data_IF_367104324197
#
_entry.id   IF_367104324197
#
_cell.length_a   1.000
_cell.length_b   1.000
_cell.length_c   1.000
_cell.angle_alpha   90.00
_cell.angle_beta   90.00
_cell.angle_gamma   90.00
#
_symmetry.space_group_name_H-M   'P 1'
#
loop_
_entity.id
_entity.type
_entity.pdbx_description
1 polymer ?
#
# COMPACT_ATOMS: atom_id res chain seq x y z
N UNK A 1 13.65 -6.67 0.66
CA UNK A 1 14.74 -6.77 1.28
C UNK A 1 15.73 -5.35 1.55
N UNK A 2 14.63 -4.54 1.44
CA UNK A 2 15.26 -2.91 1.48
C UNK A 2 16.08 -2.49 0.53
N UNK A 3 15.23 -2.87 -0.47
CA UNK A 3 16.38 -2.30 -1.36
C UNK A 3 16.19 -0.95 -2.28
N UNK A 4 14.44 -0.74 -1.84
CA UNK A 4 14.00 0.69 -2.23
C UNK A 4 13.84 0.53 -3.65
N UNK A 5 13.79 -1.15 -4.18
CA UNK A 5 12.76 -1.15 -5.16
C UNK A 5 12.38 -2.85 -4.99
N UNK A 6 10.93 -2.86 -5.27
CA UNK A 6 9.56 -4.17 -5.52
C UNK A 6 10.32 -4.71 -6.74
N UNK A 7 11.13 -6.15 -6.09
CA UNK A 7 11.18 -7.28 -7.14
C UNK A 7 10.15 -7.53 -7.31
N UNK A 8 10.50 -8.84 -8.48
CA UNK A 8 9.14 -9.36 -8.81
C UNK A 8 8.88 -10.64 -7.91
N UNK A 9 9.57 -11.82 -7.08
CA UNK A 9 8.72 -12.41 -5.69
C UNK A 9 8.46 -11.16 -4.63
N UNK A 10 8.84 -10.44 -4.20
CA UNK A 10 8.08 -9.36 -3.53
C UNK A 10 6.92 -8.99 -3.94
N UNK A 11 6.56 -9.10 -5.09
CA UNK A 11 5.35 -8.29 -5.21
C UNK A 11 4.32 -9.18 -5.99
N UNK A 12 4.99 -10.67 -6.04
CA UNK A 12 4.00 -11.99 -5.90
C UNK A 12 3.72 -12.05 -4.54
N UNK A 13 4.89 -12.47 -3.72
CA UNK A 13 4.31 -12.79 -2.62
C UNK A 13 3.47 -11.31 -1.61
N UNK A 14 3.21 -9.96 -2.41
CA UNK A 14 2.19 -9.30 -1.82
C UNK A 14 1.36 -9.26 -1.87
N UNK A 15 1.07 -9.25 -3.51
CA UNK A 15 -0.57 -9.81 -4.46
C UNK A 15 -0.94 -10.95 -3.88
N UNK A 16 0.00 -12.32 -3.43
CA UNK A 16 -0.96 -13.58 -3.30
C UNK A 16 -1.67 -13.37 -1.49
N UNK A 17 -0.71 -12.63 -0.69
CA UNK A 17 -1.70 -12.02 0.71
C UNK A 17 -2.79 -11.24 0.78
N UNK A 18 -2.69 -10.36 -0.46
CA UNK A 18 -3.83 -9.53 -0.76
C UNK A 18 -4.66 -10.03 -1.22
N UNK A 19 -4.90 -11.21 -2.50
CA UNK A 19 -5.97 -11.84 -3.12
C UNK A 19 -6.24 -13.42 -2.35
N UNK A 20 -5.09 -13.56 -1.76
CA UNK A 20 -5.98 -15.11 -0.82
C UNK A 20 -5.14 -15.25 0.73
N UNK A 21 -4.83 -14.47 0.88
CA UNK A 21 -4.47 -14.50 2.41
C UNK A 21 -5.55 -14.60 3.40
N UNK A 22 -5.98 -14.79 4.51
CA UNK A 22 -6.30 -15.13 5.94
C UNK A 22 -6.47 -13.37 6.03
N UNK A 23 -7.72 -12.74 7.27
CA UNK A 23 -7.84 -11.74 7.78
C UNK A 23 -6.55 -11.17 8.48
N UNK A 24 -6.06 -12.18 9.22
CA UNK A 24 -5.02 -12.10 10.32
C UNK A 24 -3.45 -11.48 9.73
N UNK A 25 -3.54 -12.32 8.56
CA UNK A 25 -2.20 -12.09 7.49
C UNK A 25 -2.67 -10.58 6.85
N UNK A 26 -3.49 -10.44 6.10
CA UNK A 26 -3.85 -9.30 5.21
C UNK A 26 -3.51 -7.59 6.74
N UNK A 27 -4.08 -8.15 8.00
CA UNK A 27 -3.93 -6.88 8.84
C UNK A 27 -2.49 -6.74 9.08
N UNK A 28 -1.90 -8.25 9.30
CA UNK A 28 -0.43 -8.22 9.60
C UNK A 28 0.52 -7.35 8.52
N UNK A 29 0.44 -7.22 7.30
CA UNK A 29 1.41 -7.55 6.27
C UNK A 29 0.61 -5.54 6.29
N UNK A 30 -0.60 -5.21 6.14
CA UNK A 30 -0.82 -3.92 6.05
C UNK A 30 -0.37 -3.44 7.29
N UNK A 31 -0.44 -3.15 8.46
CA UNK A 31 0.25 -2.79 9.80
C UNK A 31 1.95 -2.58 9.13
N UNK A 32 2.72 -3.78 8.90
CA UNK A 32 4.31 -3.72 8.27
C UNK A 32 4.06 -2.99 7.35
N UNK A 33 3.16 -2.84 6.42
CA UNK A 33 3.21 -1.75 5.16
C UNK A 33 3.20 -0.14 5.55
N UNK A 34 2.53 0.18 6.70
CA UNK A 34 2.37 1.15 7.55
C UNK A 34 3.22 1.89 8.32
N UNK A 35 3.83 0.91 8.70
CA UNK A 35 5.04 1.12 9.93
C UNK A 35 6.81 1.17 9.25
N UNK A 36 6.73 2.60 8.63
CA UNK A 36 8.06 2.61 7.57
C UNK A 36 9.09 2.25 7.91
N UNK A 37 9.50 2.95 9.60
CA UNK A 37 11.04 2.31 10.43
C UNK A 37 10.56 1.11 10.84
N UNK A 38 9.73 0.46 10.85
CA UNK A 38 9.64 -1.09 11.78
C UNK A 38 10.02 -0.63 13.41
N UNK A 39 9.18 0.53 13.73
CA UNK A 39 9.17 0.21 15.26
C UNK A 39 8.08 -0.32 16.14
N UNK A 40 7.24 -0.98 15.08
CA UNK A 40 6.29 -2.29 15.58
C UNK A 40 5.44 -1.13 15.99
N UNK A 41 5.58 0.45 15.69
CA UNK A 41 4.46 1.30 16.11
C UNK A 41 3.84 2.58 15.08
N UNK A 42 2.47 2.41 14.47
CA UNK A 42 2.33 3.64 13.65
C UNK A 42 2.51 4.97 14.01
N UNK A 43 3.43 6.03 13.91
CA UNK A 43 3.62 7.12 14.36
C UNK A 43 1.91 8.14 13.84
N UNK A 44 2.47 9.92 14.09
CA UNK A 44 1.34 10.28 13.72
C UNK A 44 1.86 10.93 12.35
N UNK A 45 3.37 10.62 12.42
CA UNK A 45 3.94 11.15 10.86
C UNK A 45 4.08 10.26 9.85
N UNK A 46 3.78 8.66 10.05
CA UNK A 46 3.59 7.50 9.40
C UNK A 46 2.30 7.71 8.84
N UNK A 47 1.09 7.81 9.81
CA UNK A 47 0.13 8.00 9.41
C UNK A 47 -0.25 9.11 8.60
N UNK A 48 0.30 10.70 8.46
CA UNK A 48 0.22 11.17 7.61
C UNK A 48 0.40 10.97 6.17
N UNK A 49 1.99 10.64 6.54
CA UNK A 49 2.15 10.22 4.72
C UNK A 49 1.43 9.36 4.21
N UNK A 50 0.53 8.04 4.49
CA UNK A 50 -0.30 7.40 4.45
C UNK A 50 -1.61 7.92 3.75
N UNK A 51 -2.36 9.16 4.63
CA UNK A 51 -3.30 9.27 3.75
C UNK A 51 -2.70 10.38 2.65
N UNK A 52 -1.68 11.20 2.91
CA UNK A 52 -0.97 11.76 1.66
C UNK A 52 -1.45 10.64 0.49
N UNK A 53 -0.46 9.76 0.58
CA UNK A 53 -0.59 8.83 -0.51
C UNK A 53 -1.64 8.22 -1.44
N UNK A 54 -2.46 7.69 0.01
CA UNK A 54 -3.71 8.01 -0.30
C UNK A 54 -4.86 8.65 -1.10
N UNK A 55 -4.47 9.90 -0.64
CA UNK A 55 -5.13 11.06 -1.38
C UNK A 55 -5.14 11.28 -2.95
N UNK A 56 -3.51 11.16 -2.99
CA UNK A 56 -2.52 11.65 -4.35
C UNK A 56 -3.40 10.38 -5.19
N UNK A 57 -3.21 9.24 -5.19
CA UNK A 57 -3.78 7.49 -6.01
C UNK A 57 -5.37 8.06 -5.89
N UNK A 58 -5.86 8.10 -5.16
CA UNK A 58 -7.35 7.94 -5.01
C UNK A 58 -7.94 9.40 -6.22
N UNK A 59 -7.17 10.46 -6.14
CA UNK A 59 -7.35 11.42 -6.96
C UNK A 59 -6.88 11.51 -8.49
N UNK A 60 -5.94 10.63 -8.44
CA UNK A 60 -5.51 10.04 -9.50
C UNK A 60 -5.92 8.93 -10.02
N UNK A 61 -6.36 8.81 -9.62
CA UNK A 61 -7.51 6.83 -10.19
C UNK A 61 -8.73 7.49 -10.79
N UNK A 62 -9.45 8.64 -9.56
CA UNK A 62 -10.58 9.07 -9.90
C UNK A 62 -10.74 10.13 -11.57
N UNK A 63 -9.14 10.82 -12.19
CA UNK A 63 -8.81 11.65 -12.79
C UNK A 63 -8.88 10.51 -14.01
N UNK A 64 -8.28 9.21 -13.71
CA UNK A 64 -8.00 8.34 -14.77
C UNK A 64 -9.18 7.89 -15.08
N UNK A 65 -10.09 7.42 -14.63
CA UNK A 65 -11.77 6.62 -14.67
C UNK A 65 -12.55 8.20 -15.64
N UNK A 66 -12.37 9.13 -15.09
CA UNK A 66 -13.35 10.38 -16.03
C UNK A 66 -12.83 10.35 -17.16
N UNK A 67 -11.53 10.19 -17.42
CA UNK A 67 -10.84 10.07 -18.93
C UNK A 67 -11.22 9.37 -19.67
N UNK A 68 -11.39 7.53 -18.94
CA UNK A 68 -11.31 6.94 -19.71
C UNK A 68 -13.23 6.81 -19.85
N UNK A 69 -14.00 7.37 -19.28
CA UNK A 69 -15.40 7.55 -19.99
C UNK A 69 -15.74 8.78 -20.85
N UNK A 70 -14.69 9.85 -20.92
CA UNK A 70 -14.72 10.66 -21.98
C UNK A 70 -14.29 10.50 -23.66
N UNK A 71 -13.34 9.11 -23.57
CA UNK A 71 -13.61 8.48 -24.75
C UNK A 71 -13.93 7.44 -25.09
#
# INVERSE_FOLDING_TARGET
>A
DGSGSIDFRELVCGLSVLCKGSQEEKIEYAFKGYDLDNSGYITRDELRKMFKAYFYLSMELVRDVVKALEE
#
